data_IF_371054321990
#
_entry.id   IF_371054321990
#
_cell.length_a   1.000
_cell.length_b   1.000
_cell.length_c   1.000
_cell.angle_alpha   90.00
_cell.angle_beta   90.00
_cell.angle_gamma   90.00
#
_symmetry.space_group_name_H-M   'P 1'
#
loop_
_entity.id
_entity.type
_entity.pdbx_description
1 polymer ?
#
# COMPACT_ATOMS: atom_id res chain seq x y z
N UNK A 1 18.34 8.79 -5.52
CA UNK A 1 17.80 7.51 -4.66
C UNK A 1 18.10 7.78 -3.46
N UNK A 2 16.94 7.64 -2.79
CA UNK A 2 17.06 7.72 -1.18
C UNK A 2 16.27 6.49 -0.41
N UNK A 3 17.27 5.63 0.13
CA UNK A 3 15.80 4.49 1.07
C UNK A 3 15.49 5.03 1.78
N UNK A 4 14.00 4.22 1.21
CA UNK A 4 13.07 4.45 2.15
C UNK A 4 11.86 3.37 2.46
N UNK A 5 11.13 3.67 3.74
CA UNK A 5 10.82 2.63 4.60
C UNK A 5 9.79 2.87 4.52
N UNK A 6 8.27 2.20 4.00
CA UNK A 6 7.18 2.23 4.52
C UNK A 6 6.87 1.70 5.70
N UNK A 7 6.00 2.43 6.25
CA UNK A 7 4.71 1.39 7.68
C UNK A 7 3.55 1.86 7.49
N UNK A 8 3.33 0.21 7.31
CA UNK A 8 1.61 0.26 7.67
C UNK A 8 0.93 0.26 8.44
N UNK A 9 -0.04 0.27 8.68
CA UNK A 9 -1.02 -0.28 10.25
C UNK A 9 -2.18 -0.25 8.93
N UNK A 10 -2.86 -1.60 8.94
CA UNK A 10 -4.28 -1.67 8.06
C UNK A 10 -5.31 -1.26 9.03
N UNK A 11 -5.44 -1.42 10.63
CA UNK A 11 -6.47 -0.60 11.41
C UNK A 11 -6.01 -0.82 12.71
N UNK A 12 -6.97 -0.35 13.66
CA UNK A 12 -6.15 0.18 14.85
C UNK A 12 -5.46 -1.09 15.88
N UNK A 13 -6.11 -2.32 15.39
CA UNK A 13 -5.22 -3.42 16.44
C UNK A 13 -3.39 -3.16 15.84
N UNK A 14 -2.98 -3.15 16.82
CA UNK A 14 -1.42 -3.22 16.57
C UNK A 14 -0.20 -3.97 15.98
N UNK A 15 -1.19 -5.42 16.19
CA UNK A 15 -0.40 -6.77 15.59
C UNK A 15 -0.71 -6.83 14.33
N UNK A 16 -1.30 -5.75 13.71
CA UNK A 16 -1.09 -5.79 11.89
C UNK A 16 0.04 -4.83 11.53
N UNK A 17 0.12 -4.10 12.23
CA UNK A 17 1.60 -3.14 12.04
C UNK A 17 3.01 -4.03 10.83
N UNK A 18 3.13 -3.44 9.82
CA UNK A 18 4.50 -4.06 9.11
C UNK A 18 5.00 -3.19 8.75
N UNK A 19 6.06 -3.28 7.91
CA UNK A 19 6.94 -2.28 7.38
C UNK A 19 7.12 -2.76 5.98
N UNK A 20 8.06 -2.06 5.00
CA UNK A 20 8.85 -2.62 4.11
C UNK A 20 9.56 -1.40 3.38
N UNK A 21 10.59 -2.12 3.01
CA UNK A 21 12.13 -0.90 2.14
C UNK A 21 11.84 -0.97 0.92
N UNK A 22 12.63 0.03 0.81
CA UNK A 22 12.91 0.41 -0.82
C UNK A 22 13.86 0.40 -1.01
N UNK A 23 14.87 1.11 -2.55
CA UNK A 23 16.03 1.85 -3.03
C UNK A 23 15.48 3.29 -3.28
N UNK A 24 14.33 3.43 -3.11
CA UNK A 24 14.04 5.02 -3.98
C UNK A 24 12.14 5.26 -3.67
N UNK A 25 11.95 6.25 -3.32
CA UNK A 25 10.57 6.44 -3.19
C UNK A 25 9.90 5.93 -4.16
N UNK A 26 10.31 6.09 -5.58
CA UNK A 26 9.10 6.10 -6.43
C UNK A 26 8.74 4.32 -6.21
N UNK A 27 9.83 3.50 -6.04
CA UNK A 27 9.61 2.12 -5.70
C UNK A 27 9.26 1.80 -4.49
N UNK A 28 9.05 2.65 -3.17
CA UNK A 28 8.03 2.66 -2.43
C UNK A 28 6.56 3.39 -2.47
N UNK A 29 6.11 4.23 -3.69
CA UNK A 29 5.02 4.44 -4.26
C UNK A 29 4.39 3.18 -5.24
N UNK A 30 5.21 2.65 -5.63
CA UNK A 30 4.90 1.39 -6.63
C UNK A 30 4.44 -0.13 -5.68
N UNK A 31 4.89 -0.01 -4.65
CA UNK A 31 4.84 -0.96 -2.95
C UNK A 31 3.37 -0.58 -2.76
N UNK A 32 3.01 0.70 -2.60
CA UNK A 32 1.25 1.64 -2.17
C UNK A 32 0.47 0.89 -2.89
N UNK A 33 0.45 0.99 -4.34
CA UNK A 33 -0.04 0.67 -5.62
C UNK A 33 -0.45 -1.04 -5.50
N UNK A 34 0.70 -1.41 -5.33
CA UNK A 34 0.84 -3.14 -5.31
C UNK A 34 -0.28 -3.71 -3.83
N UNK A 35 0.26 -3.07 -2.81
CA UNK A 35 -0.75 -3.51 -1.88
C UNK A 35 -1.90 -3.24 -1.81
N UNK A 36 -2.69 -2.15 -2.63
CA UNK A 36 -3.80 -2.17 -3.19
C UNK A 36 -4.69 -3.49 -4.32
N UNK A 37 -3.28 -3.90 -5.56
CA UNK A 37 -3.88 -4.36 -6.39
C UNK A 37 -4.05 -5.49 -5.85
N UNK A 38 -3.38 -5.91 -4.67
CA UNK A 38 -3.10 -8.19 -4.27
C UNK A 38 -4.51 -7.55 -3.18
N UNK A 39 -5.37 -6.97 -2.67
CA UNK A 39 -6.57 -6.61 -2.05
C UNK A 39 -7.63 -6.74 -2.80
N UNK A 40 -7.39 -5.77 -4.13
CA UNK A 40 -8.53 -6.14 -5.34
C UNK A 40 -8.72 -7.57 -5.88
N UNK A 41 -7.04 -7.73 -5.89
CA UNK A 41 -7.32 -9.55 -6.20
C UNK A 41 -8.20 -10.86 -5.37
N UNK A 42 -7.59 -10.61 -4.18
CA UNK A 42 -8.12 -11.08 -3.45
C UNK A 42 -9.59 -10.49 -3.31
N UNK A 43 -10.45 -9.44 -3.34
CA UNK A 43 -11.90 -9.27 -3.81
C UNK A 43 -12.51 -10.31 -4.75
N UNK A 44 -11.46 -9.87 -5.91
CA UNK A 44 -12.14 -10.48 -7.14
C UNK A 44 -11.25 -11.29 -7.80
N UNK A 45 -11.15 -12.17 -7.05
CA UNK A 45 -10.27 -13.84 -7.28
C UNK A 45 -10.49 -14.55 -8.88
N UNK A 46 -11.81 -14.14 -9.73
CA UNK A 46 -12.04 -14.91 -11.21
C UNK A 46 -11.61 -13.55 -12.35
N UNK A 47 -11.38 -12.15 -11.91
CA UNK A 47 -11.06 -11.61 -12.67
C UNK A 47 -9.96 -11.47 -12.85
N UNK A 48 -9.42 -11.83 -14.46
CA UNK A 48 -8.12 -11.86 -14.48
C UNK A 48 -7.04 -10.42 -14.97
N UNK A 49 -8.13 -9.28 -14.44
CA UNK A 49 -7.28 -8.20 -14.86
C UNK A 49 -8.37 -6.91 -14.14
N UNK A 50 -8.05 -5.96 -13.17
CA UNK A 50 -8.61 -5.50 -12.75
C UNK A 50 -8.02 -4.01 -13.00
N UNK A 51 -8.91 -2.39 -13.19
CA UNK A 51 -8.73 -1.64 -13.52
C UNK A 51 -9.36 -0.97 -12.47
N UNK A 52 -8.75 0.26 -11.41
CA UNK A 52 -9.06 1.35 -11.06
C UNK A 52 -8.95 2.67 -11.02
N UNK A 53 -9.94 3.66 -10.85
CA UNK A 53 -9.69 4.99 -10.51
C UNK A 53 -8.42 5.70 -9.34
N UNK A 54 -7.59 6.81 -9.74
CA UNK A 54 -6.43 6.90 -8.65
C UNK A 54 -7.77 7.39 -7.46
N UNK A 55 -8.84 7.78 -7.30
CA UNK A 55 -9.60 7.86 -5.77
C UNK A 55 -10.09 6.88 -5.49
N UNK A 56 -10.04 5.50 -6.05
CA UNK A 56 -10.33 4.48 -5.57
C UNK A 56 -9.04 3.88 -4.67
N UNK A 57 -7.84 4.22 -4.90
CA UNK A 57 -6.65 3.98 -4.60
C UNK A 57 -6.54 4.93 -3.14
N UNK A 58 -6.75 6.18 -3.68
CA UNK A 58 -6.79 7.00 -2.48
C UNK A 58 -7.54 7.11 -1.19
N UNK A 59 -9.09 6.26 -1.59
CA UNK A 59 -10.08 5.93 -0.44
C UNK A 59 -9.82 4.59 0.28
N UNK A 60 -9.05 3.56 -0.29
CA UNK A 60 -7.89 2.50 0.35
C UNK A 60 -7.10 3.02 1.13
N UNK A 61 -6.24 3.93 0.72
CA UNK A 61 -5.29 4.34 1.86
C UNK A 61 -6.03 5.21 3.05
N UNK A 62 -6.76 5.77 3.04
CA UNK A 62 -7.59 6.79 3.69
C UNK A 62 -8.25 5.71 4.83
N UNK A 63 -8.62 4.52 4.34
CA UNK A 63 -8.89 3.73 5.34
C UNK A 63 -8.12 2.79 6.17
N UNK A 64 -6.71 3.09 5.91
CA UNK A 64 -5.86 2.30 7.01
C UNK A 64 -5.84 3.18 8.40
N UNK A 65 -5.47 2.72 8.82
CA UNK A 65 -5.33 3.11 10.50
C UNK A 65 -3.94 4.22 10.19
N UNK A 66 -3.46 3.87 10.00
CA UNK A 66 -1.84 4.39 9.73
C UNK A 66 -0.75 3.77 8.24
N UNK A 67 -0.76 5.11 7.74
CA UNK A 67 0.46 4.85 6.85
C UNK A 67 1.59 6.36 6.64
N UNK A 68 3.00 5.48 6.97
CA UNK A 68 4.11 6.58 6.82
C UNK A 68 4.77 6.20 5.92
N UNK A 69 6.10 7.03 5.94
CA UNK A 69 7.34 6.71 4.92
C UNK A 69 7.88 7.30 5.61
N UNK A 70 9.48 6.97 6.01
CA UNK A 70 10.74 7.33 6.07
C UNK A 70 11.87 7.26 5.41
N UNK A 71 11.99 8.80 4.59
CA UNK A 71 12.70 9.05 3.39
C UNK A 71 14.27 9.25 3.86
N UNK A 72 15.13 8.53 4.01
CA UNK A 72 16.45 8.87 4.07
C UNK A 72 17.37 9.56 3.24
#
# INVERSE_FOLDING_TARGET
MSHTVLLVQPTERPEGRTYADYESVNECMEGVCKMYEEHLKRMNPNSPSITYDISQLFDFIYDLADLSCLVY
#
